data_IF_778362327013
#
_entry.id   IF_778362327013
#
_cell.length_a   1.000
_cell.length_b   1.000
_cell.length_c   1.000
_cell.angle_alpha   90.00
_cell.angle_beta   90.00
_cell.angle_gamma   90.00
#
_symmetry.space_group_name_H-M   'P 1'
#
loop_
_entity.id
_entity.type
_entity.pdbx_description
1 polymer ?
#
# COMPACT_ATOMS: atom_id res chain seq x y z
N UNK A 1 2.91 -30.77 -47.49
CA UNK A 1 2.01 -29.73 -46.55
C UNK A 1 2.62 -28.89 -45.93
N UNK A 2 2.37 -27.14 -45.86
CA UNK A 2 2.64 -26.03 -45.19
C UNK A 2 3.73 -26.13 -44.52
N UNK A 3 4.48 -25.25 -44.13
CA UNK A 3 4.13 -24.16 -43.70
C UNK A 3 4.37 -23.74 -42.20
N UNK A 4 5.38 -22.82 -41.54
CA UNK A 4 5.42 -21.47 -41.70
C UNK A 4 6.21 -20.66 -40.94
N UNK A 5 7.25 -20.02 -41.94
CA UNK A 5 7.84 -18.32 -41.24
C UNK A 5 8.51 -18.52 -40.03
N UNK A 6 9.95 -18.42 -39.85
CA UNK A 6 11.15 -17.91 -38.54
C UNK A 6 10.68 -16.61 -39.21
N UNK A 7 9.96 -15.53 -38.19
CA UNK A 7 10.49 -14.42 -38.07
C UNK A 7 11.51 -14.33 -37.21
N UNK A 8 12.98 -13.86 -37.50
CA UNK A 8 13.86 -13.14 -37.05
C UNK A 8 13.38 -11.69 -37.05
N UNK A 9 13.87 -11.20 -35.58
CA UNK A 9 13.87 -9.65 -35.54
C UNK A 9 15.00 -9.41 -34.83
N UNK A 10 15.75 -8.33 -35.69
CA UNK A 10 17.16 -8.31 -35.63
C UNK A 10 16.97 -6.97 -34.40
N UNK A 11 16.89 -6.91 -33.60
CA UNK A 11 17.48 -5.81 -32.10
C UNK A 11 17.86 -6.65 -31.26
N UNK A 12 18.71 -6.58 -30.76
CA UNK A 12 19.70 -7.49 -29.62
C UNK A 12 19.03 -6.87 -28.14
N UNK A 13 18.36 -7.89 -27.43
CA UNK A 13 18.24 -7.68 -26.12
C UNK A 13 17.63 -8.83 -25.71
N UNK A 14 18.53 -9.61 -24.44
CA UNK A 14 18.82 -10.87 -23.77
C UNK A 14 17.61 -10.47 -22.35
N UNK A 15 17.43 -11.21 -22.00
CA UNK A 15 16.50 -11.31 -20.64
C UNK A 15 17.20 -10.16 -19.90
N UNK A 16 16.10 -9.13 -19.55
CA UNK A 16 16.25 -8.04 -18.78
C UNK A 16 16.07 -8.81 -17.46
N UNK A 17 17.06 -9.08 -16.85
CA UNK A 17 16.87 -8.82 -15.24
C UNK A 17 16.60 -7.73 -14.39
N UNK A 18 15.82 -6.80 -15.14
CA UNK A 18 15.86 -5.46 -14.49
C UNK A 18 15.32 -5.99 -13.08
N UNK A 19 15.96 -5.99 -12.12
CA UNK A 19 15.61 -5.26 -10.52
C UNK A 19 15.29 -3.97 -11.13
N UNK A 20 14.02 -3.75 -11.29
CA UNK A 20 13.18 -2.09 -11.37
C UNK A 20 12.38 -2.34 -9.68
N UNK A 21 13.25 -1.55 -9.19
CA UNK A 21 12.51 -1.30 -7.73
C UNK A 21 11.33 0.14 -8.37
N UNK A 22 10.12 -0.88 -8.39
CA UNK A 22 8.58 -0.81 -8.42
C UNK A 22 9.01 0.52 -7.72
N UNK A 23 8.75 1.61 -8.86
CA UNK A 23 8.25 3.48 -7.64
C UNK A 23 6.85 2.89 -6.76
N UNK A 24 7.35 2.72 -5.75
CA UNK A 24 5.94 3.16 -4.89
C UNK A 24 5.89 4.29 -4.19
N UNK A 25 4.50 4.51 -4.04
CA UNK A 25 3.92 6.07 -3.79
C UNK A 25 3.99 5.40 -1.71
N UNK A 26 4.69 6.19 -1.13
CA UNK A 26 4.25 5.86 0.14
C UNK A 26 3.59 6.80 1.15
N UNK A 27 2.84 6.47 2.07
CA UNK A 27 1.78 7.24 3.09
C UNK A 27 1.84 7.04 4.23
N UNK A 28 1.60 8.15 5.12
CA UNK A 28 1.22 7.75 6.44
C UNK A 28 0.00 8.01 6.99
N UNK A 29 -0.86 6.68 7.09
CA UNK A 29 -1.86 7.60 8.09
C UNK A 29 -2.44 7.69 9.35
N UNK A 30 -2.47 8.44 9.43
CA UNK A 30 -3.23 8.85 10.70
C UNK A 30 -4.88 8.32 11.58
N UNK A 31 -4.93 7.56 12.07
CA UNK A 31 -6.46 6.86 12.41
C UNK A 31 -6.60 7.01 14.20
N UNK A 32 -7.65 7.98 13.79
CA UNK A 32 -8.99 8.08 15.28
C UNK A 32 -9.61 6.90 15.34
N UNK A 33 -9.38 6.05 16.79
CA UNK A 33 -9.88 5.24 16.83
C UNK A 33 -11.17 5.30 18.13
N UNK A 34 -12.13 4.67 17.99
CA UNK A 34 -13.29 4.60 19.24
C UNK A 34 -12.49 4.16 20.79
N UNK A 35 -13.19 4.70 21.71
CA UNK A 35 -12.21 4.76 22.73
C UNK A 35 -12.08 3.26 23.16
N UNK A 36 -10.97 3.03 23.84
CA UNK A 36 -10.65 1.71 24.20
C UNK A 36 -10.11 1.13 22.63
N UNK A 37 -10.66 1.09 21.33
CA UNK A 37 -10.30 0.33 20.05
C UNK A 37 -8.87 0.39 19.78
N UNK A 38 -7.79 0.85 19.90
CA UNK A 38 -6.74 1.47 19.61
C UNK A 38 -5.78 0.72 18.93
N UNK A 39 -5.76 -0.45 20.48
CA UNK A 39 -4.99 -1.74 20.02
C UNK A 39 -5.25 -2.50 18.98
N UNK A 40 -6.87 -2.76 18.94
CA UNK A 40 -7.25 -3.79 18.29
C UNK A 40 -7.58 -3.37 16.60
N UNK A 41 -7.75 -1.61 16.31
CA UNK A 41 -7.27 -1.71 15.18
C UNK A 41 -6.15 -1.38 14.58
N UNK A 42 -5.08 -1.55 15.17
CA UNK A 42 -3.74 -1.55 15.03
C UNK A 42 -3.43 -3.05 14.48
N UNK A 43 -3.82 -4.14 15.60
CA UNK A 43 -3.53 -5.84 15.32
C UNK A 43 -4.23 -5.49 14.07
N UNK A 44 -5.95 -5.26 14.06
CA UNK A 44 -6.50 -5.83 12.59
C UNK A 44 -6.15 -5.27 11.08
N UNK A 45 -5.00 -3.93 11.37
CA UNK A 45 -4.61 -3.10 10.26
C UNK A 45 -2.81 -4.37 10.22
N UNK A 46 -2.79 -5.25 10.95
CA UNK A 46 -1.27 -5.75 10.58
C UNK A 46 -1.18 -7.08 9.50
N UNK A 47 -0.19 -6.74 8.93
CA UNK A 47 -0.84 -8.35 7.58
C UNK A 47 -1.43 -7.84 6.68
N UNK A 48 -2.11 -6.86 6.63
CA UNK A 48 -2.87 -6.70 5.47
C UNK A 48 -2.30 -6.43 4.20
N UNK A 49 -2.57 -6.64 3.27
CA UNK A 49 -1.96 -5.93 1.81
C UNK A 49 -1.60 -4.62 1.52
N UNK A 50 -0.11 -3.78 1.59
CA UNK A 50 -0.26 -2.58 1.17
C UNK A 50 -0.06 -1.53 3.06
N UNK A 51 0.02 -2.21 3.82
CA UNK A 51 0.53 -1.62 5.29
C UNK A 51 1.78 -2.43 5.61
N UNK A 52 2.39 -1.53 5.87
CA UNK A 52 3.53 -2.56 5.98
C UNK A 52 4.03 -1.89 7.19
N UNK A 53 3.04 -1.24 8.14
CA UNK A 53 3.69 -1.15 9.59
C UNK A 53 1.88 -0.41 10.12
N UNK A 54 1.49 -1.02 11.51
CA UNK A 54 0.77 -0.49 12.08
C UNK A 54 1.06 -0.59 13.48
N UNK A 55 0.98 0.77 14.20
CA UNK A 55 0.91 0.54 15.53
C UNK A 55 0.14 1.62 16.38
N UNK A 56 -0.34 1.17 17.45
CA UNK A 56 -1.00 2.01 18.63
C UNK A 56 -0.27 3.26 19.42
N UNK A 57 -0.46 3.91 19.12
CA UNK A 57 -0.27 5.28 20.01
C UNK A 57 -0.06 5.73 20.99
N UNK A 58 0.17 7.03 21.26
CA UNK A 58 -0.06 7.65 22.37
C UNK A 58 -0.20 9.12 21.43
N UNK A 59 -0.90 9.77 21.64
CA UNK A 59 -0.96 10.69 21.14
C UNK A 59 -2.44 11.48 20.64
N UNK A 60 -2.33 12.44 19.57
CA UNK A 60 -3.85 12.95 18.97
C UNK A 60 -4.46 12.27 18.43
N UNK A 61 -3.50 11.39 17.61
CA UNK A 61 -4.21 10.13 17.34
C UNK A 61 -4.15 8.95 17.85
N UNK A 62 -4.87 7.57 17.68
CA UNK A 62 -4.64 6.62 18.02
C UNK A 62 -3.97 5.46 17.66
N UNK A 63 -3.62 5.38 16.08
CA UNK A 63 -2.96 4.83 15.65
C UNK A 63 -2.13 5.12 14.41
N UNK A 64 -0.62 4.81 14.10
CA UNK A 64 -0.37 5.46 12.73
C UNK A 64 -0.10 4.09 11.62
N UNK A 65 -0.26 4.12 10.29
CA UNK A 65 0.08 3.21 9.59
C UNK A 65 0.56 3.58 8.51
N UNK A 66 2.11 3.00 7.87
CA UNK A 66 2.68 3.04 7.05
C UNK A 66 1.68 2.19 5.92
N UNK A 67 1.68 3.11 5.03
CA UNK A 67 0.75 2.47 3.72
C UNK A 67 1.80 2.39 2.38
N UNK A 68 1.92 1.48 1.71
CA UNK A 68 2.90 1.62 0.25
C UNK A 68 2.20 1.12 -0.95
N UNK A 69 1.71 1.38 -2.27
CA UNK A 69 1.18 1.80 -3.53
C UNK A 69 2.14 1.69 -4.22
N UNK A 70 1.33 1.02 -6.06
CA UNK A 70 2.22 1.54 -7.08
C UNK A 70 1.80 3.07 -7.14
N UNK A 71 0.75 3.73 -6.81
CA UNK A 71 0.80 5.16 -6.99
C UNK A 71 -0.28 5.92 -5.77
N UNK A 72 -0.57 6.93 -6.23
CA UNK A 72 -1.52 7.75 -4.96
C UNK A 72 -3.35 7.21 -5.44
N UNK A 73 -3.72 6.81 -6.18
CA UNK A 73 -4.92 5.90 -6.27
C UNK A 73 -5.14 4.65 -5.51
N UNK A 74 -4.17 3.96 -5.60
CA UNK A 74 -4.05 2.47 -4.63
C UNK A 74 -3.83 3.01 -3.56
N UNK A 75 -3.36 4.41 -2.99
CA UNK A 75 -2.81 4.75 -1.63
C UNK A 75 -4.62 4.77 -1.14
N UNK A 76 -5.49 5.35 -1.84
CA UNK A 76 -6.80 5.82 -1.83
C UNK A 76 -7.84 4.55 -1.35
N UNK A 77 -7.50 3.74 -2.81
CA UNK A 77 -7.96 2.31 -2.31
C UNK A 77 -7.70 1.51 -1.40
N UNK A 78 -6.71 1.67 -0.66
CA UNK A 78 -6.52 0.60 0.44
C UNK A 78 -6.79 1.45 1.89
N UNK A 79 -6.95 3.39 1.64
CA UNK A 79 -7.27 3.53 3.24
C UNK A 79 -9.05 2.86 2.93
N UNK A 80 -9.61 3.47 1.79
CA UNK A 80 -10.80 3.28 1.77
C UNK A 80 -11.45 2.15 2.19
N UNK A 81 -10.78 0.71 1.24
CA UNK A 81 -11.07 -0.43 1.29
C UNK A 81 -10.64 -1.20 2.38
N UNK A 82 -9.58 -0.87 3.26
CA UNK A 82 -8.76 -1.52 4.04
C UNK A 82 -9.02 -1.29 5.66
N UNK A 83 -8.54 0.36 5.73
CA UNK A 83 -8.33 0.87 7.26
C UNK A 83 -10.22 1.33 7.37
N UNK A 84 -10.34 2.42 6.50
CA UNK A 84 -11.71 2.87 6.83
C UNK A 84 -12.95 1.64 7.49
N UNK A 85 -12.82 0.36 6.51
CA UNK A 85 -13.91 -0.64 7.11
C UNK A 85 -13.38 -1.47 8.43
N UNK A 86 -12.22 -1.13 8.84
CA UNK A 86 -11.85 -1.80 10.29
C UNK A 86 -13.15 -1.40 11.48
N UNK A 87 -13.20 -2.33 12.02
CA UNK A 87 -14.17 -1.47 13.46
C UNK A 87 -13.26 -0.74 14.38
N UNK A 88 -14.22 0.33 14.53
CA UNK A 88 -13.84 1.63 15.97
C UNK A 88 -12.80 2.42 14.68
N UNK A 89 -12.04 2.48 13.46
CA UNK A 89 -11.98 3.43 13.05
C UNK A 89 -13.36 4.48 12.36
N UNK A 90 -13.01 5.69 12.55
CA UNK A 90 -13.98 6.85 12.54
C UNK A 90 -13.63 8.14 12.01
N UNK A 91 -12.60 8.26 11.96
CA UNK A 91 -11.23 9.54 11.37
C UNK A 91 -10.03 9.45 10.54
N UNK A 92 -9.43 9.45 9.45
CA UNK A 92 -8.39 9.13 8.78
C UNK A 92 -8.10 10.66 8.66
N UNK A 93 -6.68 10.81 8.52
CA UNK A 93 -5.63 12.12 7.58
C UNK A 93 -4.61 11.49 7.32
N UNK A 94 -4.48 11.64 5.85
CA UNK A 94 -3.53 11.32 5.20
C UNK A 94 -2.29 12.04 4.54
N UNK A 95 -0.98 11.40 4.96
CA UNK A 95 0.26 12.06 4.65
C UNK A 95 0.88 11.52 3.80
N UNK A 96 0.95 12.10 2.41
CA UNK A 96 1.51 11.53 1.09
C UNK A 96 3.25 11.46 1.49
N UNK A 97 4.11 10.80 1.19
CA UNK A 97 5.65 11.06 1.57
C UNK A 97 6.09 11.67 0.33
N UNK A 98 6.72 12.48 0.36
CA UNK A 98 7.64 13.23 -0.91
C UNK A 98 9.01 13.10 -0.97
N UNK A 99 9.87 12.75 -1.88
CA UNK A 99 11.00 12.73 -1.97
C UNK A 99 12.16 13.51 -2.99
#
# INVERSE_FOLDING_TARGET
MKGEAVCWNDRAGGPVTGNSEEVKVRAYVLINASAGKAIDVARSLQGVTGIQHADAITGEYDVIAQVEAPDVAGIGTIIVDKIQKVDGVFKTVTCLAVR
#
